data_IF_364202042399
#
_entry.id   IF_364202042399
#
_cell.length_a   1.000
_cell.length_b   1.000
_cell.length_c   1.000
_cell.angle_alpha   90.00
_cell.angle_beta   90.00
_cell.angle_gamma   90.00
#
_symmetry.space_group_name_H-M   'P 1'
#
loop_
_entity.id
_entity.type
_entity.pdbx_description
1 polymer ?
#
# COMPACT_ATOMS: atom_id res chain seq x y z
N UNK A 1 -7.26 -9.79 6.05
CA UNK A 1 -7.00 -8.69 6.42
C UNK A 1 -6.23 -8.51 4.29
N UNK A 2 -6.28 -7.68 3.85
CA UNK A 2 -5.54 -7.41 2.40
C UNK A 2 -4.09 -6.65 2.91
N UNK A 3 -3.99 -6.22 4.05
CA UNK A 3 -2.50 -5.32 3.79
C UNK A 3 -1.96 -6.46 4.53
N UNK A 4 -2.52 -7.34 5.69
CA UNK A 4 -1.66 -8.57 6.16
C UNK A 4 -1.15 -9.27 4.88
N UNK A 5 -2.12 -9.53 4.34
CA UNK A 5 -1.52 -10.74 3.39
C UNK A 5 -0.24 -9.94 2.27
N UNK A 6 -0.56 -8.84 1.41
CA UNK A 6 0.16 -8.14 1.08
C UNK A 6 1.95 -8.18 1.42
N UNK A 7 2.04 -7.93 2.72
CA UNK A 7 2.81 -8.10 3.68
C UNK A 7 3.66 -9.13 3.50
N UNK A 8 2.76 -10.43 3.50
CA UNK A 8 3.09 -11.70 4.14
C UNK A 8 3.78 -12.26 2.73
N UNK A 9 4.10 -11.64 1.12
CA UNK A 9 4.51 -11.72 0.28
C UNK A 9 5.85 -11.25 -0.27
N UNK A 10 6.00 -10.09 0.66
CA UNK A 10 7.15 -8.92 0.34
C UNK A 10 8.55 -9.75 1.28
N UNK A 11 9.33 -9.36 0.36
CA UNK A 11 10.99 -9.74 0.52
C UNK A 11 11.83 -9.33 -0.63
N UNK A 12 13.05 -9.31 -0.61
CA UNK A 12 13.90 -8.89 -0.98
C UNK A 12 13.88 -9.43 -2.85
N UNK A 13 13.47 -8.84 -3.80
CA UNK A 13 13.72 -9.48 -4.79
C UNK A 13 12.00 -9.14 -5.64
N UNK A 14 11.31 -9.40 -5.03
CA UNK A 14 9.67 -9.74 -5.37
C UNK A 14 9.37 -8.23 -5.86
N UNK A 15 8.54 -8.00 -7.38
CA UNK A 15 8.35 -6.73 -7.71
C UNK A 15 7.21 -6.21 -6.86
N UNK A 16 7.64 -4.92 -7.49
CA UNK A 16 6.41 -3.94 -6.38
C UNK A 16 5.27 -4.01 -7.09
N UNK A 17 5.14 -4.40 -8.69
CA UNK A 17 3.58 -4.40 -9.27
C UNK A 17 3.16 -5.86 -8.80
N UNK A 18 3.83 -6.97 -8.47
CA UNK A 18 3.27 -8.05 -8.33
C UNK A 18 1.89 -7.92 -6.63
N UNK A 19 2.71 -6.66 -5.79
CA UNK A 19 2.21 -6.81 -4.50
C UNK A 19 0.70 -5.54 -5.21
N UNK A 20 1.04 -4.48 -5.87
CA UNK A 20 -0.23 -3.98 -5.99
C UNK A 20 -1.04 -4.85 -6.79
N UNK A 21 -0.92 -5.59 -7.55
CA UNK A 21 -1.48 -6.53 -8.35
C UNK A 21 -2.62 -7.73 -7.36
N UNK A 22 -1.61 -8.07 -6.56
CA UNK A 22 -2.14 -8.99 -5.11
C UNK A 22 -3.41 -7.75 -4.12
N UNK A 23 -2.91 -6.93 -4.22
CA UNK A 23 -3.84 -5.71 -3.11
C UNK A 23 -5.24 -5.55 -4.52
N UNK A 24 -5.13 -5.11 -5.03
CA UNK A 24 -5.99 -4.99 -5.83
C UNK A 24 -7.01 -6.06 -6.30
N UNK A 25 -6.61 -7.56 -6.90
CA UNK A 25 -7.02 -8.62 -6.93
C UNK A 25 -8.10 -9.30 -5.87
N UNK A 26 -7.52 -8.62 -4.47
CA UNK A 26 -8.14 -9.31 -2.71
C UNK A 26 -9.05 -8.39 -2.94
N UNK A 27 -9.07 -6.96 -3.17
CA UNK A 27 -9.79 -6.00 -3.16
C UNK A 27 -11.33 -6.16 -3.94
N UNK A 28 -11.38 -7.05 -5.51
CA UNK A 28 -11.86 -7.12 -6.21
C UNK A 28 -12.36 -8.34 -5.61
N UNK A 29 -12.25 -9.30 -5.33
CA UNK A 29 -12.87 -10.29 -4.78
C UNK A 29 -13.65 -10.59 -3.79
N UNK A 30 -13.40 -9.37 -2.92
CA UNK A 30 -14.30 -9.51 -1.74
C UNK A 30 -15.53 -7.94 -1.82
N UNK A 31 -15.21 -7.48 -3.38
CA UNK A 31 -16.50 -6.90 -4.07
C UNK A 31 -16.05 -5.24 -3.89
N UNK A 32 -14.40 -4.89 -3.70
CA UNK A 32 -14.33 -3.59 -3.61
C UNK A 32 -13.39 -3.06 -4.71
N UNK A 33 -13.11 -1.81 -4.47
CA UNK A 33 -12.44 -1.01 -5.49
C UNK A 33 -11.00 -0.64 -4.47
N UNK A 34 -9.70 0.02 -5.15
CA UNK A 34 -8.66 0.52 -4.73
C UNK A 34 -8.29 1.99 -5.25
N UNK A 35 -8.06 2.61 -4.45
CA UNK A 35 -7.66 4.21 -4.58
C UNK A 35 -6.50 4.38 -5.44
N UNK A 36 -6.20 5.05 -7.09
CA UNK A 36 -5.39 4.67 -7.70
C UNK A 36 -4.17 6.07 -7.35
N UNK A 37 -4.86 6.82 -6.92
CA UNK A 37 -3.42 7.76 -6.43
C UNK A 37 -3.23 8.59 -5.54
N UNK A 38 -3.22 7.22 -4.79
CA UNK A 38 -2.98 7.13 -2.96
C UNK A 38 -1.79 5.56 -3.14
N UNK A 39 -0.83 5.80 -2.12
CA UNK A 39 0.00 4.83 -2.60
C UNK A 39 0.99 4.74 -1.17
N UNK A 40 1.43 3.50 -0.69
CA UNK A 40 2.65 3.61 0.29
C UNK A 40 3.87 3.66 -0.61
N UNK A 41 5.22 3.63 0.19
CA UNK A 41 6.35 4.19 -0.09
C UNK A 41 7.52 3.97 1.07
N UNK A 42 9.01 3.85 0.08
CA UNK A 42 10.05 3.95 1.05
C UNK A 42 10.24 5.07 1.97
N UNK A 43 10.82 4.65 3.06
CA UNK A 43 11.09 4.93 4.60
C UNK A 43 12.57 4.85 4.72
N UNK A 44 13.05 6.20 5.34
CA UNK A 44 14.50 5.72 6.22
C UNK A 44 14.71 7.59 6.73
N UNK A 45 15.23 7.96 6.58
CA UNK A 45 16.01 9.44 7.26
C UNK A 45 15.39 10.49 6.60
N UNK A 46 14.39 10.39 5.71
CA UNK A 46 13.12 11.05 5.22
C UNK A 46 12.01 10.43 5.40
N UNK A 47 10.30 11.28 5.46
CA UNK A 47 9.62 10.39 5.52
C UNK A 47 8.91 9.20 4.37
N UNK A 48 9.86 10.09 3.28
CA UNK A 48 9.32 9.53 1.96
C UNK A 48 10.31 9.57 1.14
N UNK A 49 11.07 7.94 0.60
CA UNK A 49 12.20 7.79 0.18
C UNK A 49 12.07 6.95 -0.50
N UNK A 50 13.38 6.35 -1.54
CA UNK A 50 12.51 5.23 -2.61
C UNK A 50 12.87 4.15 -1.96
N UNK A 51 11.21 2.83 -2.76
CA UNK A 51 10.50 3.84 -3.94
C UNK A 51 9.35 4.89 -3.62
N UNK A 52 9.41 5.89 -4.29
CA UNK A 52 8.68 6.70 -4.36
C UNK A 52 6.80 6.52 -3.89
N UNK A 53 6.09 5.40 -5.14
CA UNK A 53 5.57 4.90 -5.08
C UNK A 53 4.70 3.36 -5.42
N UNK A 54 4.54 2.80 -4.00
CA UNK A 54 4.41 1.88 -4.19
C UNK A 54 2.17 1.24 -4.19
N UNK A 55 1.89 1.20 -5.25
CA UNK A 55 0.91 1.57 -5.77
C UNK A 55 0.02 0.08 -5.56
N UNK A 56 -1.18 0.52 -5.03
CA UNK A 56 -2.02 -0.95 -4.81
C UNK A 56 -2.62 -1.36 -5.75
N UNK A 57 -2.42 -1.11 -7.19
CA UNK A 57 -2.54 -2.00 -8.37
C UNK A 57 -0.87 -1.94 -8.93
N UNK A 58 -1.25 -2.78 -10.36
CA UNK A 58 0.05 -3.29 -10.99
C UNK A 58 0.01 -2.16 -12.19
N UNK A 59 1.21 -2.01 -12.60
CA UNK A 59 1.51 -1.34 -13.43
C UNK A 59 2.79 -2.02 -14.36
N UNK A 60 2.43 -2.15 -15.85
CA UNK A 60 3.13 -3.54 -16.27
C UNK A 60 4.85 -2.90 -16.65
N UNK A 61 4.52 -1.81 -16.60
CA UNK A 61 6.53 -0.92 -17.09
C UNK A 61 7.21 -0.77 -15.85
N UNK A 62 6.45 -0.76 -14.94
CA UNK A 62 7.03 -0.80 -13.36
C UNK A 62 8.07 -2.18 -13.02
N UNK A 63 9.51 -2.06 -12.84
CA UNK A 63 10.03 -2.74 -12.96
C UNK A 63 10.83 -3.28 -11.82
N UNK A 64 10.59 -1.97 -10.72
CA UNK A 64 11.26 -2.00 -9.54
C UNK A 64 10.66 -2.79 -8.49
N UNK A 65 11.77 -3.83 -7.59
CA UNK A 65 12.00 -4.51 -7.17
C UNK A 65 11.91 -3.95 -5.33
N UNK A 66 11.37 -4.79 -4.77
CA UNK A 66 12.02 -4.28 -3.38
C UNK A 66 13.07 -5.12 -2.90
N UNK A 67 14.00 -3.92 -1.88
CA UNK A 67 15.48 -4.16 -1.90
C UNK A 67 15.67 -4.89 -0.47
N UNK A 68 15.81 -5.62 0.17
CA UNK A 68 16.47 -6.36 1.31
C UNK A 68 17.42 -5.13 2.00
N UNK A 69 16.94 -5.17 3.42
CA UNK A 69 17.69 -4.18 3.82
C UNK A 69 16.95 -2.76 4.23
N UNK A 70 15.69 -2.57 3.32
CA UNK A 70 14.94 -1.30 3.14
C UNK A 70 14.19 -0.85 4.02
N UNK A 71 13.52 -0.30 4.68
CA UNK A 71 12.69 -0.05 4.84
C UNK A 71 11.43 0.95 4.66
N UNK A 72 10.38 0.40 4.21
CA UNK A 72 8.91 0.41 3.38
C UNK A 72 7.45 0.82 4.08
N UNK A 73 6.92 1.53 3.85
CA UNK A 73 5.32 1.63 4.04
C UNK A 73 4.11 1.30 3.17
N UNK A 74 4.03 0.11 3.84
CA UNK A 74 2.76 -0.60 2.97
C UNK A 74 1.34 0.41 3.37
N UNK A 75 0.64 0.84 2.27
CA UNK A 75 -0.68 1.36 2.78
C UNK A 75 -1.32 0.81 1.43
N UNK A 76 -2.49 0.53 2.20
CA UNK A 76 -3.73 -0.10 1.34
C UNK A 76 -5.01 1.33 1.36
N UNK A 77 -5.56 1.58 0.29
CA UNK A 77 -6.64 2.38 0.38
C UNK A 77 -7.46 1.69 -0.53
N UNK A 78 -8.80 1.00 0.02
CA UNK A 78 -9.65 0.25 -0.14
C UNK A 78 -10.98 0.84 -0.28
N UNK A 79 -12.08 0.87 -1.26
CA UNK A 79 -13.17 1.72 -1.11
C UNK A 79 -14.50 0.77 -1.88
N UNK A 80 -15.62 0.94 -1.61
CA UNK A 80 -16.94 0.35 -2.21
C UNK A 80 -16.83 1.14 -3.38
N UNK A 81 -16.51 2.14 -3.69
CA UNK A 81 -17.26 2.77 -5.36
C UNK A 81 -15.32 3.61 -5.27
N UNK A 82 -14.92 4.37 -4.65
CA UNK A 82 -14.33 5.01 -5.39
C UNK A 82 -12.75 4.29 -6.02
N UNK A 83 -12.31 5.51 -7.28
CA UNK A 83 -10.92 4.80 -7.34
C UNK A 83 -10.15 6.00 -7.06
N UNK A 84 -10.55 7.20 -6.97
CA UNK A 84 -9.78 8.32 -6.85
C UNK A 84 -9.54 9.48 -5.84
N UNK A 85 -9.03 9.50 -4.86
CA UNK A 85 -9.27 10.44 -3.84
C UNK A 85 -9.03 12.16 -4.02
N UNK A 86 -9.93 12.39 -3.64
CA UNK A 86 -10.00 14.48 -4.13
C UNK A 86 -10.06 14.62 -3.07
N UNK A 87 -9.15 16.27 -3.53
CA UNK A 87 -8.53 16.97 -2.22
C UNK A 87 -9.83 18.04 -2.01
N UNK A 88 -10.44 18.47 -1.09
CA UNK A 88 -11.23 19.35 -0.71
C UNK A 88 -10.87 20.55 -0.57
N UNK A 89 -11.04 21.39 0.12
CA UNK A 89 -11.11 23.22 -0.18
C UNK A 89 -10.21 23.44 0.69
N UNK A 90 -10.37 22.78 2.03
CA UNK A 90 -9.74 22.67 3.07
C UNK A 90 -7.91 22.61 2.96
N UNK A 91 -7.47 21.71 1.93
CA UNK A 91 -6.18 21.53 1.22
C UNK A 91 -5.75 20.26 2.36
N UNK A 92 -6.60 19.61 3.10
CA UNK A 92 -5.53 18.14 3.50
C UNK A 92 -6.97 17.44 2.95
N UNK A 93 -8.30 17.58 3.35
CA UNK A 93 -8.99 16.31 3.42
C UNK A 93 -9.44 15.64 2.11
N UNK A 94 -9.49 14.48 2.24
CA UNK A 94 -9.37 13.54 1.38
C UNK A 94 -10.86 12.79 0.79
N UNK A 95 -11.20 12.56 0.22
CA UNK A 95 -12.74 11.87 -0.13
C UNK A 95 -12.98 11.41 -1.58
N UNK A 96 -13.20 10.14 -1.59
CA UNK A 96 -13.23 9.33 -2.76
C UNK A 96 -14.27 10.13 -3.64
N UNK A 97 -13.81 10.11 -5.11
CA UNK A 97 -14.09 10.75 -6.36
C UNK A 97 -15.70 10.81 -6.52
N UNK A 98 -16.32 9.10 -6.59
CA UNK A 98 -17.93 9.03 -5.93
C UNK A 98 -18.17 8.38 -5.06
N UNK A 99 -17.69 9.00 -3.51
CA UNK A 99 -18.66 8.57 -2.56
C UNK A 99 -18.43 7.65 -2.15
N UNK A 100 -18.95 6.66 -0.98
CA UNK A 100 -18.59 6.05 -0.55
C UNK A 100 -17.65 5.75 0.77
N UNK A 101 -17.59 4.63 1.05
CA UNK A 101 -16.44 4.72 1.94
C UNK A 101 -14.91 4.40 1.77
N UNK A 102 -14.12 5.05 2.38
CA UNK A 102 -12.66 4.55 1.86
C UNK A 102 -12.25 3.85 3.33
N UNK A 103 -11.30 2.77 3.18
CA UNK A 103 -10.48 2.55 4.74
C UNK A 103 -8.96 2.39 3.99
N UNK A 104 -8.57 3.08 4.90
CA UNK A 104 -6.57 2.97 4.67
C UNK A 104 -6.29 2.06 5.87
N UNK A 105 -4.91 0.54 5.51
CA UNK A 105 -4.49 0.35 6.90
C UNK A 105 -3.36 0.99 6.50
N UNK A 106 -2.18 0.91 7.17
CA UNK A 106 -0.59 1.16 7.12
C UNK A 106 0.33 0.57 7.95
N UNK A 107 1.26 -0.30 7.34
CA UNK A 107 2.32 -0.57 8.28
C UNK A 107 3.11 -0.35 7.54
N UNK A 108 4.69 0.11 8.53
CA UNK A 108 5.68 -0.08 8.41
C UNK A 108 6.85 -1.64 8.41
N UNK A 109 7.13 -1.51 7.59
CA UNK A 109 8.17 -3.04 7.53
C UNK A 109 9.32 -3.17 7.01
N UNK A 110 10.30 -3.50 7.43
CA UNK A 110 11.52 -3.93 7.36
C UNK A 110 11.49 -5.25 6.33
N UNK A 111 12.45 -5.06 4.87
CA UNK A 111 12.22 -5.82 4.17
C UNK A 111 13.33 -6.65 4.16
N UNK A 112 12.98 -7.61 4.17
CA UNK A 112 14.52 -9.04 4.22
C UNK A 112 14.48 -9.98 3.01
N UNK A 113 15.39 -11.19 3.10
CA UNK A 113 15.59 -11.85 2.05
C UNK A 113 14.14 -13.18 2.42
N UNK A 114 13.48 -12.87 3.32
CA UNK A 114 12.62 -14.11 3.90
C UNK A 114 11.25 -13.44 4.27
N UNK A 115 11.07 -13.39 5.79
CA UNK A 115 9.92 -12.92 6.45
C UNK A 115 10.18 -11.30 6.46
N UNK A 116 9.28 -10.03 5.93
CA UNK A 116 9.32 -8.89 6.44
C UNK A 116 9.11 -8.74 7.91
N UNK A 117 10.46 -8.00 8.89
CA UNK A 117 9.80 -7.85 10.06
C UNK A 117 8.58 -6.32 10.15
N UNK A 118 7.44 -6.58 10.95
CA UNK A 118 6.81 -5.57 10.95
C UNK A 118 7.13 -4.76 12.08
N UNK A 119 7.36 -3.18 11.56
CA UNK A 119 7.94 -2.30 12.69
C UNK A 119 7.08 -2.12 13.71
N UNK A 120 5.68 -1.48 13.14
CA UNK A 120 4.88 -0.92 13.54
C UNK A 120 3.76 -2.04 14.02
N UNK A 121 3.72 -3.32 14.09
CA UNK A 121 2.56 -4.12 14.89
C UNK A 121 2.25 -3.95 16.07
N UNK A 122 3.13 -3.38 17.01
CA UNK A 122 2.85 -3.31 18.89
C UNK A 122 1.87 -2.00 18.21
N UNK A 123 1.35 -1.02 17.56
CA UNK A 123 0.17 -0.25 17.46
C UNK A 123 -0.97 -0.81 17.34
N UNK A 124 -0.98 -1.53 17.48
CA UNK A 124 -2.76 -2.85 17.34
C UNK A 124 -3.79 -2.52 16.30
N UNK A 125 -3.18 -2.14 14.96
CA UNK A 125 -3.46 -1.97 14.04
C UNK A 125 -4.57 -3.22 13.48
N UNK A 126 -3.71 -4.15 13.97
CA UNK A 126 -4.97 -5.76 13.52
C UNK A 126 -5.83 -6.36 14.30
N UNK A 127 -6.32 -5.69 15.54
CA UNK A 127 -7.00 -6.26 16.50
C UNK A 127 -8.26 -5.74 16.25
#
# INVERSE_FOLDING_TARGET
NILRKAIGNIKGGVKISEIGYLIETEAKKSGFKVIKNLAGHGVGRSLHEEPENILNYSVKSNRERFKKNTTVAIETFISTNSTVAVELNDGWTLVGNKGGYVTQHEQTILVTDNYPVILTESNEIWN
#
